data_IF_773265569027
#
_entry.id   IF_773265569027
#
_cell.length_a   1.000
_cell.length_b   1.000
_cell.length_c   1.000
_cell.angle_alpha   90.00
_cell.angle_beta   90.00
_cell.angle_gamma   90.00
#
_symmetry.space_group_name_H-M   'P 1'
#
loop_
_entity.id
_entity.type
_entity.pdbx_description
1 polymer ?
#
# COMPACT_ATOMS: atom_id res chain seq x y z
N UNK A 1 30.77 65.28 -23.66
CA UNK A 1 29.92 64.00 -24.03
C UNK A 1 29.86 63.00 -22.50
N UNK A 2 28.84 63.38 -22.08
CA UNK A 2 28.25 63.18 -20.63
C UNK A 2 27.49 61.82 -20.84
N UNK A 3 28.40 60.45 -20.90
CA UNK A 3 28.17 59.39 -20.07
C UNK A 3 27.58 58.79 -18.31
N UNK A 4 26.62 58.98 -18.63
CA UNK A 4 25.59 59.08 -17.34
C UNK A 4 25.58 57.42 -17.52
N UNK A 5 26.41 56.53 -16.50
CA UNK A 5 25.91 55.13 -16.30
C UNK A 5 24.65 55.30 -15.22
N UNK A 6 23.46 55.06 -15.68
CA UNK A 6 22.20 55.24 -14.66
C UNK A 6 22.50 53.53 -14.24
N UNK A 7 22.86 53.57 -13.04
CA UNK A 7 23.20 52.63 -12.02
C UNK A 7 21.43 52.35 -11.82
N UNK A 8 21.01 50.99 -11.91
CA UNK A 8 19.53 50.93 -11.24
C UNK A 8 19.51 50.65 -9.90
N UNK A 9 19.41 51.67 -8.93
CA UNK A 9 19.98 51.21 -7.56
C UNK A 9 18.37 50.54 -7.40
N UNK A 10 19.07 49.57 -6.26
CA UNK A 10 17.88 48.62 -5.66
C UNK A 10 17.17 49.56 -4.50
N UNK A 11 16.25 49.48 -4.57
CA UNK A 11 14.72 50.42 -3.39
C UNK A 11 15.22 49.82 -1.97
N UNK A 12 15.16 50.79 -1.16
CA UNK A 12 15.36 50.38 -0.07
C UNK A 12 14.44 49.05 0.35
N UNK A 13 13.23 49.15 0.40
CA UNK A 13 12.52 48.00 -0.26
C UNK A 13 12.33 47.01 -0.43
N UNK A 14 13.45 47.09 -1.93
CA UNK A 14 13.67 45.68 -1.97
C UNK A 14 15.19 45.08 -1.43
N UNK A 15 15.59 45.81 -1.16
CA UNK A 15 16.97 45.54 -0.37
C UNK A 15 16.66 45.36 0.90
N UNK A 16 15.54 45.40 1.61
CA UNK A 16 15.10 45.21 3.17
C UNK A 16 14.57 43.38 2.64
N UNK A 17 13.64 43.42 1.49
CA UNK A 17 13.46 41.90 1.02
C UNK A 17 14.74 41.24 0.83
N UNK A 18 15.24 41.68 -0.24
CA UNK A 18 16.56 41.00 -0.51
C UNK A 18 17.25 40.33 0.97
N UNK A 19 17.44 41.37 1.94
CA UNK A 19 18.28 40.82 3.12
C UNK A 19 17.53 40.04 3.91
N UNK A 20 16.10 40.23 3.88
CA UNK A 20 15.07 39.32 4.70
C UNK A 20 15.03 37.76 4.10
N UNK A 21 15.07 38.27 2.82
CA UNK A 21 14.97 36.52 2.12
C UNK A 21 16.39 35.81 2.26
N UNK A 22 17.23 36.34 2.32
CA UNK A 22 18.86 35.89 2.17
C UNK A 22 19.10 35.45 3.72
N UNK A 23 18.34 35.56 4.37
CA UNK A 23 18.56 34.64 5.83
C UNK A 23 17.47 33.83 6.16
N UNK A 24 16.28 33.29 5.35
CA UNK A 24 15.97 32.33 5.12
C UNK A 24 16.96 31.11 4.66
N UNK A 25 17.63 30.30 6.05
CA UNK A 25 18.19 29.18 5.51
C UNK A 25 16.39 27.95 5.96
N UNK A 26 16.89 27.08 4.65
CA UNK A 26 16.44 25.95 4.80
C UNK A 26 17.03 25.43 6.22
N UNK A 27 15.74 24.94 7.17
CA UNK A 27 15.86 24.62 8.26
C UNK A 27 15.07 23.53 9.17
N UNK A 28 15.69 22.14 9.77
CA UNK A 28 14.87 21.08 9.87
C UNK A 28 14.49 21.72 11.59
N UNK A 29 13.34 20.95 12.11
CA UNK A 29 13.12 20.78 13.62
C UNK A 29 13.09 19.34 13.73
N UNK A 30 13.27 18.34 14.85
CA UNK A 30 12.96 17.17 15.14
C UNK A 30 11.59 17.90 16.16
N UNK A 31 10.57 17.04 16.23
CA UNK A 31 9.11 17.10 16.86
C UNK A 31 8.42 16.03 17.14
N UNK A 32 8.24 16.36 18.37
CA UNK A 32 7.16 15.00 18.28
C UNK A 32 5.75 15.73 17.95
N UNK A 33 4.90 14.39 17.69
CA UNK A 33 3.64 14.24 17.18
C UNK A 33 2.88 14.45 18.03
N UNK A 34 2.01 15.07 18.19
CA UNK A 34 0.74 15.73 19.07
C UNK A 34 -0.52 15.15 18.50
N UNK A 35 -1.13 15.43 17.52
CA UNK A 35 -2.08 14.57 16.40
C UNK A 35 -2.13 14.75 15.04
N UNK A 36 -2.93 14.03 14.40
CA UNK A 36 -2.71 13.44 12.98
C UNK A 36 -4.31 13.52 12.46
N UNK A 37 -4.17 14.40 11.52
CA UNK A 37 -5.37 14.84 10.82
C UNK A 37 -5.07 14.08 9.14
N UNK A 38 -5.86 13.19 9.39
CA UNK A 38 -5.74 11.89 8.13
C UNK A 38 -6.31 12.16 6.73
N UNK A 39 -7.56 13.45 7.10
CA UNK A 39 -8.24 13.78 5.83
C UNK A 39 -7.22 14.97 5.57
N UNK A 40 -6.76 16.10 6.17
CA UNK A 40 -6.42 17.58 5.74
C UNK A 40 -5.39 16.36 5.44
N UNK A 41 -4.32 15.57 5.66
CA UNK A 41 -2.95 15.06 5.70
C UNK A 41 -2.10 16.03 6.62
N UNK A 42 -2.34 16.11 7.42
CA UNK A 42 -1.48 17.00 8.34
C UNK A 42 -1.01 16.56 9.78
N UNK A 43 -0.11 17.09 10.43
CA UNK A 43 -0.18 16.89 11.81
C UNK A 43 0.06 18.31 12.83
N UNK A 44 -0.36 18.08 13.87
CA UNK A 44 0.14 19.24 15.00
C UNK A 44 1.45 18.72 15.65
N UNK A 45 2.18 19.23 15.65
CA UNK A 45 3.82 18.97 16.76
C UNK A 45 4.61 20.03 17.70
N UNK A 46 4.94 19.28 18.40
CA UNK A 46 6.34 20.25 19.36
C UNK A 46 7.25 20.40 19.22
N UNK A 47 7.78 20.80 18.81
CA UNK A 47 9.38 21.01 18.89
C UNK A 47 10.31 20.60 20.16
N UNK A 48 10.92 20.01 19.58
CA UNK A 48 11.96 19.09 20.56
C UNK A 48 12.73 20.21 21.48
N UNK A 49 12.93 21.20 20.76
CA UNK A 49 13.98 22.47 21.24
C UNK A 49 12.99 23.45 22.20
N UNK A 50 12.07 23.24 22.72
CA UNK A 50 10.68 23.93 23.20
C UNK A 50 10.14 25.39 22.58
N UNK A 51 10.75 25.46 21.25
CA UNK A 51 10.08 26.69 20.75
C UNK A 51 8.01 26.27 20.45
N UNK A 52 7.90 27.02 19.86
CA UNK A 52 6.53 27.11 19.62
C UNK A 52 5.70 25.84 18.70
N UNK A 53 4.47 25.46 19.11
CA UNK A 53 4.24 24.20 18.29
C UNK A 53 3.63 24.65 17.30
N UNK A 54 4.17 23.56 16.34
CA UNK A 54 3.40 23.61 14.41
C UNK A 54 1.97 23.11 14.45
N UNK A 55 1.19 23.60 14.14
CA UNK A 55 0.09 23.17 13.44
C UNK A 55 -0.15 23.12 12.15
N UNK A 56 -1.13 22.15 12.31
CA UNK A 56 -1.30 21.58 10.34
C UNK A 56 0.14 21.59 9.36
N UNK A 57 1.10 20.90 10.10
CA UNK A 57 2.15 20.68 9.09
C UNK A 57 1.82 19.69 8.19
N UNK A 58 2.18 19.92 6.87
CA UNK A 58 1.80 19.09 5.73
C UNK A 58 2.36 17.93 5.90
N UNK A 59 2.15 16.65 5.37
CA UNK A 59 2.29 15.33 5.35
C UNK A 59 3.20 14.89 3.80
N UNK A 60 2.71 15.63 3.21
CA UNK A 60 2.84 15.99 1.28
C UNK A 60 3.32 17.33 0.83
N UNK A 61 3.90 17.68 0.00
CA UNK A 61 4.70 18.38 -0.77
C UNK A 61 3.20 19.64 -1.37
N UNK A 62 2.77 18.72 -1.57
CA UNK A 62 1.49 19.41 -2.00
C UNK A 62 -0.03 18.79 -1.68
N UNK A 63 -0.97 19.59 -0.67
CA UNK A 63 -2.62 19.21 -0.64
C UNK A 63 -3.65 18.92 -1.46
N UNK A 64 -3.21 19.62 -2.68
CA UNK A 64 -4.45 19.53 -3.34
C UNK A 64 -4.76 18.44 -4.06
N UNK A 65 -3.84 17.33 -4.05
CA UNK A 65 -3.97 16.27 -4.81
C UNK A 65 -4.44 14.80 -3.69
N UNK A 66 -4.77 13.99 -4.31
CA UNK A 66 -5.12 12.81 -3.37
C UNK A 66 -3.77 11.44 -4.03
N UNK A 67 -3.32 12.15 -4.81
CA UNK A 67 -2.01 11.89 -5.69
C UNK A 67 -0.91 11.46 -4.80
N UNK A 68 -0.20 10.17 -4.79
CA UNK A 68 1.35 9.80 -4.28
C UNK A 68 1.76 8.52 -2.94
N UNK A 69 2.42 9.13 -2.19
CA UNK A 69 2.57 8.64 -1.07
C UNK A 69 2.79 9.22 0.32
N UNK A 70 1.51 9.06 1.21
CA UNK A 70 1.41 9.44 2.26
C UNK A 70 1.88 9.17 3.91
N UNK A 71 2.62 9.01 4.42
CA UNK A 71 3.22 8.39 5.99
C UNK A 71 2.26 9.33 6.92
N UNK A 72 1.57 8.38 7.76
CA UNK A 72 0.65 9.23 8.98
C UNK A 72 1.93 8.56 10.26
N UNK A 73 2.24 9.56 10.81
CA UNK A 73 3.26 9.22 11.82
C UNK A 73 2.14 8.81 12.78
N UNK A 74 2.65 8.00 14.02
CA UNK A 74 2.11 7.78 15.15
C UNK A 74 2.21 8.71 16.22
N UNK A 75 1.06 8.83 16.96
CA UNK A 75 0.87 10.00 17.79
C UNK A 75 1.78 9.95 19.26
N UNK A 76 2.67 10.81 19.50
CA UNK A 76 3.93 10.92 20.42
C UNK A 76 5.32 10.58 19.67
N UNK A 77 5.39 9.80 18.70
CA UNK A 77 6.21 9.68 17.67
C UNK A 77 7.43 10.98 17.66
N UNK A 78 8.80 10.78 16.99
CA UNK A 78 9.25 11.67 16.30
C UNK A 78 9.21 12.04 14.80
N UNK A 79 9.55 13.17 14.58
CA UNK A 79 9.17 13.69 12.83
C UNK A 79 10.04 15.18 12.58
N UNK A 80 11.26 14.81 11.71
CA UNK A 80 11.81 15.78 11.30
C UNK A 80 11.08 16.81 10.36
N UNK A 81 10.64 17.68 10.46
CA UNK A 81 10.23 18.70 10.01
C UNK A 81 10.93 19.66 9.14
N UNK A 82 10.59 20.49 7.51
CA UNK A 82 11.59 20.93 6.94
C UNK A 82 10.65 22.42 6.97
N UNK A 83 11.11 23.10 7.05
CA UNK A 83 10.30 24.69 6.22
C UNK A 83 10.93 25.11 5.45
N UNK A 84 10.17 25.22 4.19
CA UNK A 84 10.51 25.40 2.51
C UNK A 84 10.37 26.94 2.83
N UNK A 85 9.92 27.31 3.48
CA UNK A 85 9.56 28.62 3.78
C UNK A 85 8.37 29.15 5.14
N UNK A 86 9.17 30.66 5.86
CA UNK A 86 8.56 30.90 6.66
C UNK A 86 6.93 30.45 6.89
N UNK A 87 5.85 30.16 6.38
CA UNK A 87 4.66 29.34 6.25
C UNK A 87 4.45 28.44 6.00
N UNK A 88 5.60 27.78 4.81
CA UNK A 88 5.24 26.28 4.60
C UNK A 88 6.09 25.21 5.45
N UNK A 89 5.55 24.56 6.23
CA UNK A 89 6.60 23.25 6.80
C UNK A 89 6.05 21.94 6.36
N UNK A 90 6.86 21.33 6.40
CA UNK A 90 6.51 19.55 5.35
C UNK A 90 7.68 19.04 6.31
N UNK A 91 6.69 17.56 6.91
CA UNK A 91 7.44 16.11 7.10
C UNK A 91 8.20 15.70 5.92
N UNK A 92 9.30 15.29 6.22
CA UNK A 92 10.12 14.75 5.84
C UNK A 92 10.86 13.13 6.40
N UNK A 93 10.80 13.15 7.61
CA UNK A 93 10.89 12.07 8.13
C UNK A 93 9.82 11.44 9.29
N UNK A 94 9.29 10.13 9.16
CA UNK A 94 8.87 9.62 10.26
C UNK A 94 9.33 8.71 11.31
N UNK A 95 9.74 8.70 12.31
CA UNK A 95 10.35 7.53 13.35
C UNK A 95 9.53 6.54 13.25
N UNK A 96 7.90 6.53 13.95
CA UNK A 96 7.40 6.02 13.80
C UNK A 96 5.68 6.02 12.86
N UNK A 97 5.49 5.25 12.14
CA UNK A 97 4.15 5.43 11.57
C UNK A 97 2.83 4.42 11.39
N UNK A 98 1.76 5.03 11.59
CA UNK A 98 0.58 3.70 12.03
C UNK A 98 -0.44 3.61 10.75
N UNK A 99 0.42 4.23 9.64
CA UNK A 99 -0.42 4.18 8.31
C UNK A 99 0.70 4.77 7.40
N UNK A 100 0.73 4.14 6.51
CA UNK A 100 0.99 4.50 4.92
C UNK A 100 -0.07 4.30 3.84
N UNK A 101 -0.36 5.21 2.72
CA UNK A 101 -1.43 5.65 2.13
C UNK A 101 -0.34 5.44 0.77
N UNK A 102 -0.85 4.79 -0.29
CA UNK A 102 0.06 5.07 -1.59
C UNK A 102 -1.43 5.43 -2.77
N UNK A 103 -2.03 6.52 -3.73
CA UNK A 103 -2.72 6.47 -4.27
C UNK A 103 -1.98 7.09 -5.89
N UNK A 104 -2.32 6.18 -6.78
CA UNK A 104 -1.63 6.34 -7.97
C UNK A 104 -2.79 6.08 -9.31
N UNK A 105 -3.40 7.28 -9.46
CA UNK A 105 -5.05 7.28 -10.53
C UNK A 105 -6.00 6.20 -9.82
N UNK A 106 -6.07 5.36 -9.85
CA UNK A 106 -7.51 4.25 -9.83
C UNK A 106 -7.11 2.85 -8.69
N UNK A 107 -5.77 3.13 -8.03
CA UNK A 107 -4.67 2.11 -7.49
C UNK A 107 -4.86 2.63 -6.05
N UNK A 108 -5.27 2.21 -5.38
CA UNK A 108 -4.67 2.66 -3.80
C UNK A 108 -4.17 1.58 -3.12
N UNK A 109 -3.09 1.60 -1.92
CA UNK A 109 -2.79 0.75 -1.44
C UNK A 109 -2.44 1.57 0.23
N UNK A 110 -3.09 0.85 0.99
CA UNK A 110 -2.96 1.08 2.31
C UNK A 110 -2.44 -0.03 3.54
N UNK A 111 -1.55 0.41 4.13
CA UNK A 111 -1.02 -0.64 4.97
C UNK A 111 -1.28 -0.07 6.71
N UNK A 112 -1.59 -0.57 7.25
CA UNK A 112 -1.20 -0.46 8.71
C UNK A 112 -1.02 -1.75 9.98
N UNK A 113 -1.06 -1.56 11.00
CA UNK A 113 -0.94 -3.08 11.64
C UNK A 113 -2.09 -3.61 11.56
N UNK A 114 -3.16 -3.59 10.94
CA UNK A 114 -4.15 -4.95 10.74
C UNK A 114 -3.74 -5.69 9.39
N UNK A 115 -2.97 -4.94 8.66
CA UNK A 115 -2.47 -5.66 7.53
C UNK A 115 -2.49 -4.49 5.83
N UNK A 116 -3.32 -5.13 4.85
CA UNK A 116 -2.55 -4.60 3.53
C UNK A 116 -3.95 -4.17 2.90
N UNK A 117 -4.36 -3.03 2.58
CA UNK A 117 -5.63 -3.48 2.13
C UNK A 117 -5.44 -2.38 0.22
N UNK A 118 -5.82 -3.11 -0.49
CA UNK A 118 -5.76 -2.78 -2.14
C UNK A 118 -6.92 -2.31 -2.73
N UNK A 119 -7.06 -1.40 -2.97
CA UNK A 119 -8.37 -0.33 -3.90
C UNK A 119 -9.42 -0.81 -2.74
N UNK A 120 -9.72 -0.46 -1.88
CA UNK A 120 -10.08 -0.23 -0.84
C UNK A 120 -11.03 -1.47 -0.45
N UNK A 121 -10.44 -2.84 -0.54
CA UNK A 121 -10.81 -3.86 -0.60
C UNK A 121 -12.45 -4.03 -1.20
N UNK A 122 -12.59 -3.71 -2.11
CA UNK A 122 -13.35 -3.95 -3.06
C UNK A 122 -13.63 -5.54 -4.07
N UNK A 123 -12.31 -5.50 -4.11
CA UNK A 123 -12.88 -7.22 -4.57
C UNK A 123 -12.51 -8.59 -3.74
N UNK A 124 -12.91 -8.26 -2.34
CA UNK A 124 -12.52 -9.39 -1.29
C UNK A 124 -10.82 -9.60 -0.72
N UNK A 125 -10.66 -10.08 0.31
CA UNK A 125 -9.30 -11.07 0.64
C UNK A 125 -8.74 -11.47 -0.80
N UNK A 126 -7.36 -11.37 -0.69
CA UNK A 126 -6.30 -12.46 -1.35
C UNK A 126 -6.75 -14.02 -1.19
N UNK A 127 -6.94 -15.49 -2.22
CA UNK A 127 -6.79 -16.54 -1.77
C UNK A 127 -5.31 -16.82 -1.11
N UNK A 128 -5.85 -18.03 -0.59
CA UNK A 128 -5.15 -18.33 0.77
C UNK A 128 -4.35 -19.50 0.06
N UNK A 129 -3.55 -19.85 -0.69
CA UNK A 129 -3.11 -20.74 -1.30
C UNK A 129 -3.51 -22.23 -1.03
N UNK A 130 -2.74 -22.61 0.55
CA UNK A 130 -2.92 -23.36 1.37
C UNK A 130 -4.25 -24.06 1.38
N UNK A 131 -5.13 -23.25 1.44
CA UNK A 131 -6.57 -23.39 1.53
C UNK A 131 -7.29 -23.85 0.87
N UNK A 132 -6.94 -23.14 -0.99
CA UNK A 132 -6.96 -23.28 -2.42
C UNK A 132 -6.86 -25.04 -2.29
N UNK A 133 -5.63 -25.42 -2.25
CA UNK A 133 -5.10 -26.14 -2.58
C UNK A 133 -5.53 -27.18 -1.69
N UNK A 134 -5.95 -27.68 -0.55
CA UNK A 134 -6.81 -28.14 0.48
C UNK A 134 -7.94 -28.41 0.06
N UNK A 135 -8.60 -27.57 -0.67
CA UNK A 135 -10.14 -27.95 -0.99
C UNK A 135 -9.88 -28.35 -2.58
N UNK A 136 -8.94 -28.37 -2.91
CA UNK A 136 -8.84 -28.91 -4.55
C UNK A 136 -8.74 -30.24 -4.35
N UNK A 137 -7.53 -30.70 -3.30
CA UNK A 137 -7.61 -32.12 -2.71
C UNK A 137 -8.62 -33.06 -2.69
N UNK A 138 -9.30 -32.18 -1.82
CA UNK A 138 -10.73 -32.65 -1.42
C UNK A 138 -11.54 -33.26 -2.52
N UNK A 139 -11.53 -32.42 -3.61
CA UNK A 139 -12.45 -32.39 -4.51
C UNK A 139 -11.87 -33.73 -5.30
N UNK A 140 -10.29 -33.62 -5.53
CA UNK A 140 -10.07 -34.49 -6.72
C UNK A 140 -9.97 -35.87 -5.56
N UNK A 141 -9.72 -36.12 -4.43
CA UNK A 141 -10.07 -37.35 -4.08
C UNK A 141 -11.50 -37.85 -4.00
N UNK A 142 -12.35 -36.83 -3.76
CA UNK A 142 -13.60 -37.46 -4.06
C UNK A 142 -14.27 -37.54 -5.55
N UNK A 143 -13.43 -37.17 -6.62
CA UNK A 143 -13.30 -38.17 -7.96
C UNK A 143 -12.93 -39.12 -7.61
N UNK A 144 -11.62 -39.47 -7.37
CA UNK A 144 -11.26 -40.66 -7.54
C UNK A 144 -11.60 -41.58 -6.91
N UNK A 145 -12.34 -41.51 -5.49
CA UNK A 145 -13.41 -41.95 -4.91
C UNK A 145 -14.09 -42.67 -5.67
N UNK A 146 -14.81 -42.03 -6.73
CA UNK A 146 -16.33 -42.20 -7.65
C UNK A 146 -15.17 -43.15 -8.89
N UNK A 147 -14.15 -42.73 -9.18
CA UNK A 147 -13.82 -43.26 -10.26
C UNK A 147 -13.10 -45.18 -9.90
N UNK A 148 -13.32 -44.91 -8.95
CA UNK A 148 -12.67 -46.28 -8.24
C UNK A 148 -13.72 -47.55 -7.64
N UNK A 149 -15.32 -46.95 -7.54
CA UNK A 149 -16.74 -47.56 -7.20
C UNK A 149 -16.55 -47.59 -8.79
N UNK A 150 -16.59 -47.51 -10.43
CA UNK A 150 -17.20 -47.42 -11.34
C UNK A 150 -15.94 -48.33 -11.93
N UNK A 151 -14.79 -48.48 -11.75
CA UNK A 151 -14.18 -49.13 -12.10
C UNK A 151 -13.90 -50.77 -11.06
N UNK A 152 -14.68 -50.70 -9.81
CA UNK A 152 -15.14 -51.88 -9.14
C UNK A 152 -16.47 -52.74 -9.44
N UNK A 153 -17.38 -51.67 -10.01
CA UNK A 153 -18.62 -51.87 -9.65
C UNK A 153 -19.06 -53.09 -11.30
N UNK A 154 -19.69 -53.78 -10.92
CA UNK A 154 -19.38 -55.52 -11.60
C UNK A 154 -21.39 -55.18 -11.81
N UNK A 155 -21.36 -54.84 -13.36
CA UNK A 155 -22.56 -54.62 -14.23
C UNK A 155 -23.25 -56.09 -14.02
N UNK A 156 -24.87 -56.00 -13.98
CA UNK A 156 -25.88 -57.01 -14.34
C UNK A 156 -26.15 -57.08 -15.82
N UNK A 157 -25.83 -58.54 -16.19
CA UNK A 157 -26.06 -59.20 -17.46
C UNK A 157 -26.85 -58.58 -18.20
N UNK A 158 -27.91 -58.10 -17.69
CA UNK A 158 -29.58 -57.68 -18.21
C UNK A 158 -29.76 -56.00 -18.21
N UNK A 159 -28.60 -55.12 -17.33
CA UNK A 159 -29.36 -53.76 -16.77
C UNK A 159 -28.44 -52.60 -17.96
N UNK A 160 -27.96 -53.36 -19.21
CA UNK A 160 -27.08 -52.44 -20.17
C UNK A 160 -25.90 -51.78 -19.37
N UNK A 161 -25.42 -51.98 -18.01
CA UNK A 161 -24.48 -51.24 -17.66
C UNK A 161 -23.32 -51.54 -17.57
N UNK A 162 -23.06 -52.51 -18.98
CA UNK A 162 -21.57 -53.35 -19.35
C UNK A 162 -21.42 -52.49 -20.66
N UNK A 163 -21.69 -52.00 -20.78
CA UNK A 163 -21.55 -50.56 -21.91
C UNK A 163 -21.25 -49.48 -21.68
N UNK A 164 -21.49 -49.39 -20.45
CA UNK A 164 -21.88 -47.45 -19.88
C UNK A 164 -20.33 -47.67 -18.80
N UNK A 165 -19.75 -48.94 -18.09
CA UNK A 165 -18.72 -49.54 -17.84
C UNK A 165 -17.60 -49.37 -18.61
N UNK A 166 -17.76 -49.77 -19.69
CA UNK A 166 -16.91 -49.78 -20.93
C UNK A 166 -16.37 -48.71 -21.66
N UNK A 167 -17.34 -47.55 -21.58
CA UNK A 167 -17.44 -46.09 -21.97
C UNK A 167 -16.63 -45.54 -20.72
N UNK A 168 -16.78 -45.46 -19.98
CA UNK A 168 -15.86 -44.96 -18.63
C UNK A 168 -15.00 -45.83 -18.69
N UNK A 169 -14.32 -46.81 -18.96
CA UNK A 169 -12.69 -47.20 -18.31
C UNK A 169 -12.27 -46.19 -18.57
N UNK A 170 -11.55 -45.36 -19.74
CA UNK A 170 -10.56 -44.70 -19.52
C UNK A 170 -10.83 -43.32 -19.06
N UNK A 171 -12.20 -43.30 -18.58
CA UNK A 171 -12.22 -42.12 -17.64
C UNK A 171 -11.81 -42.55 -16.33
N UNK A 172 -11.98 -43.46 -15.76
CA UNK A 172 -12.25 -44.20 -14.35
C UNK A 172 -10.28 -44.66 -13.78
N UNK A 173 -9.84 -45.34 -15.25
CA UNK A 173 -8.56 -45.04 -14.75
C UNK A 173 -7.25 -43.92 -15.11
N UNK A 174 -7.82 -42.93 -15.34
CA UNK A 174 -6.86 -41.98 -14.86
C UNK A 174 -7.09 -41.19 -13.64
N UNK A 175 -6.18 -41.21 -12.35
CA UNK A 175 -6.52 -40.75 -11.42
C UNK A 175 -6.00 -39.18 -11.71
N UNK A 176 -6.52 -38.33 -10.48
CA UNK A 176 -6.12 -37.40 -10.55
C UNK A 176 -4.69 -37.12 -9.35
N UNK A 177 -3.83 -36.16 -9.89
CA UNK A 177 -3.21 -35.84 -8.77
C UNK A 177 -3.55 -35.04 -7.39
N UNK A 178 -3.10 -34.93 -6.39
CA UNK A 178 -3.01 -33.89 -5.79
C UNK A 178 -2.52 -32.49 -5.80
N UNK A 179 -3.19 -31.34 -5.92
CA UNK A 179 -2.74 -30.07 -6.30
C UNK A 179 -1.84 -29.74 -4.92
N UNK A 180 -0.54 -28.94 -5.37
CA UNK A 180 0.52 -28.81 -4.46
C UNK A 180 0.11 -27.04 -4.49
N UNK A 181 0.41 -26.97 -3.06
CA UNK A 181 -0.05 -25.42 -2.90
C UNK A 181 1.36 -24.46 -3.85
N UNK A 182 2.57 -25.12 -3.55
CA UNK A 182 3.55 -24.17 -4.45
C UNK A 182 3.43 -24.06 -5.89
N UNK A 183 2.19 -24.67 -6.83
CA UNK A 183 2.10 -24.42 -8.21
C UNK A 183 0.79 -23.52 -7.77
N UNK A 184 0.90 -23.09 -6.79
CA UNK A 184 -0.50 -22.01 -7.19
C UNK A 184 0.05 -20.57 -6.53
N UNK A 185 1.09 -20.46 -6.22
CA UNK A 185 1.91 -19.64 -5.80
C UNK A 185 2.70 -18.84 -6.84
N UNK A 186 2.79 -17.43 -6.64
CA UNK A 186 3.97 -16.44 -7.53
C UNK A 186 4.87 -16.43 -6.72
N UNK A 187 5.85 -16.60 -7.28
CA UNK A 187 7.38 -16.84 -6.14
C UNK A 187 7.60 -15.49 -6.40
N UNK A 188 7.03 -13.76 -7.08
CA UNK A 188 7.31 -12.88 -7.52
C UNK A 188 6.71 -11.96 -6.13
N UNK A 189 5.44 -12.42 -5.85
CA UNK A 189 4.75 -11.87 -5.09
C UNK A 189 4.70 -12.38 -3.78
N UNK A 190 5.23 -12.46 -2.77
CA UNK A 190 4.66 -12.83 -1.40
C UNK A 190 4.59 -11.95 -0.53
N UNK A 191 3.51 -12.60 0.34
CA UNK A 191 2.70 -12.14 1.34
C UNK A 191 2.68 -12.95 2.91
#
# INVERSE_FOLDING_TARGET
DNNRIKGSGMTLKEAIRVLAMSGAELYCKICTVDAVDEQARTVDCTPIDESAPLVGVNLQASQDGSVGVVQFPAAGSYVVVAFIDPAVAVVVLCDQIDKVQLDIGRTSATVTDEGITLNGGRLGGLVISGKTAGRLNALENDINELKAVFSAWVPAGTDGGAALKTAATAWASRQLTQTVAAELENDSVKH
#
